data_IF_022286967267
#
_entry.id   IF_022286967267
#
_cell.length_a   1.000
_cell.length_b   1.000
_cell.length_c   1.000
_cell.angle_alpha   90.00
_cell.angle_beta   90.00
_cell.angle_gamma   90.00
#
_symmetry.space_group_name_H-M   'P 1'
#
loop_
_entity.id
_entity.type
_entity.pdbx_description
1 polymer ?
#
# COMPACT_ATOMS: atom_id res chain seq x y z
N UNK A 1 -35.01 3.28 1.99
CA UNK A 1 -34.48 3.59 0.80
C UNK A 1 -32.72 4.49 1.31
N UNK A 2 -31.60 3.78 1.19
CA UNK A 2 -30.54 4.72 1.35
C UNK A 2 -29.40 4.04 0.83
N UNK A 3 -28.94 4.93 0.04
CA UNK A 3 -28.27 4.75 -0.62
C UNK A 3 -26.74 4.26 -0.70
N UNK A 4 -26.66 3.29 -1.45
CA UNK A 4 -25.75 2.59 -1.39
C UNK A 4 -24.74 3.19 -2.76
N UNK A 5 -23.67 3.94 -1.61
CA UNK A 5 -22.24 4.45 -2.54
C UNK A 5 -21.41 3.02 -3.36
N UNK A 6 -21.83 2.97 -4.98
CA UNK A 6 -20.97 1.82 -5.61
C UNK A 6 -19.41 2.65 -5.28
N UNK A 7 -18.52 2.29 -4.66
CA UNK A 7 -17.36 2.35 -4.83
C UNK A 7 -16.58 1.40 -6.33
N UNK A 8 -16.64 2.04 -7.25
CA UNK A 8 -16.09 1.28 -8.43
C UNK A 8 -14.14 0.97 -7.90
N UNK A 9 -13.60 -0.08 -8.47
CA UNK A 9 -12.52 -0.51 -8.61
C UNK A 9 -11.70 -0.38 -7.26
N UNK A 10 -11.41 -1.30 -6.28
CA UNK A 10 -10.79 -0.69 -5.17
C UNK A 10 -9.45 -2.19 -5.48
N UNK A 11 -8.47 -1.42 -4.44
CA UNK A 11 -7.37 -1.61 -3.45
C UNK A 11 -5.57 -1.78 -4.02
N UNK A 12 -5.12 -0.71 -3.72
CA UNK A 12 -3.32 -0.56 -3.51
C UNK A 12 -2.91 -1.02 -1.98
N UNK A 13 -2.29 -2.29 -1.59
CA UNK A 13 -1.75 -2.43 -0.54
C UNK A 13 -0.61 -2.36 -0.83
N UNK A 14 0.43 -1.06 -1.14
CA UNK A 14 1.69 -0.61 -0.70
C UNK A 14 2.24 -1.26 0.51
N UNK A 15 2.11 -2.14 1.13
CA UNK A 15 2.68 -2.51 2.26
C UNK A 15 4.17 -2.52 2.60
N UNK A 16 4.55 -1.32 2.93
CA UNK A 16 5.61 -0.86 3.08
C UNK A 16 6.70 -1.51 4.10
N UNK A 17 6.96 -3.23 3.97
CA UNK A 17 6.97 -3.78 5.16
C UNK A 17 8.93 -3.55 5.39
N UNK A 18 9.54 -3.47 6.38
CA UNK A 18 11.00 -3.19 6.60
C UNK A 18 10.85 -3.92 8.08
N UNK A 19 11.52 -4.75 8.07
CA UNK A 19 12.12 -5.65 9.47
C UNK A 19 13.76 -5.32 9.29
N UNK A 20 14.08 -5.31 10.40
CA UNK A 20 15.70 -5.08 11.17
C UNK A 20 16.47 -5.81 10.73
N UNK A 21 17.78 -5.57 11.70
CA UNK A 21 19.18 -6.03 12.11
C UNK A 21 19.99 -5.05 12.53
N UNK A 22 20.77 -4.88 13.86
CA UNK A 22 21.42 -4.14 14.39
C UNK A 22 23.10 -4.20 14.38
N UNK A 23 23.55 -2.80 14.21
CA UNK A 23 25.19 -3.25 14.94
C UNK A 23 25.67 -2.10 15.28
N UNK A 24 26.53 -1.43 16.24
CA UNK A 24 26.81 -0.40 17.19
C UNK A 24 28.40 0.22 16.08
N UNK A 25 28.76 1.44 16.47
CA UNK A 25 29.94 2.22 16.88
C UNK A 25 30.07 3.31 16.11
N UNK A 26 30.25 4.43 16.38
CA UNK A 26 31.09 5.91 16.77
C UNK A 26 31.49 6.66 15.35
N UNK A 27 31.09 7.90 15.55
CA UNK A 27 32.19 8.97 15.44
C UNK A 27 31.61 9.91 14.49
N UNK A 28 31.37 11.17 15.08
CA UNK A 28 31.57 12.72 14.19
C UNK A 28 30.83 13.05 13.18
N UNK A 29 30.32 14.66 13.82
CA UNK A 29 30.18 15.85 13.53
C UNK A 29 30.47 16.05 11.41
N UNK A 30 29.71 16.43 10.77
CA UNK A 30 29.72 17.49 9.80
C UNK A 30 28.02 18.36 9.65
N UNK A 31 28.12 19.65 9.45
CA UNK A 31 27.10 20.66 9.35
C UNK A 31 26.82 20.81 7.86
N UNK A 32 25.49 20.69 7.67
CA UNK A 32 25.55 21.54 6.56
C UNK A 32 23.93 21.88 6.64
N UNK A 33 23.92 23.61 6.96
CA UNK A 33 22.46 24.17 5.98
C UNK A 33 22.03 24.15 5.00
N UNK A 34 20.62 24.15 4.73
CA UNK A 34 19.92 24.16 3.57
C UNK A 34 19.06 24.93 3.70
N UNK A 35 18.42 26.02 3.09
CA UNK A 35 18.26 27.80 3.45
C UNK A 35 16.84 26.97 3.61
N UNK A 36 15.97 27.62 4.61
CA UNK A 36 14.32 27.89 4.62
C UNK A 36 14.43 28.84 4.28
N UNK A 37 13.12 29.32 2.72
CA UNK A 37 12.95 30.04 2.05
C UNK A 37 11.49 29.56 2.73
N UNK A 38 10.90 30.93 3.57
CA UNK A 38 9.46 31.53 4.42
C UNK A 38 8.31 31.45 3.67
N UNK A 39 7.28 31.12 4.39
CA UNK A 39 6.11 31.45 4.52
C UNK A 39 5.21 31.35 3.03
N UNK A 40 4.39 30.11 3.04
CA UNK A 40 3.22 30.17 2.66
C UNK A 40 2.26 29.43 3.98
N UNK A 41 1.12 30.02 4.40
CA UNK A 41 0.37 29.86 5.17
C UNK A 41 -0.58 28.52 5.38
N UNK A 42 -0.19 27.72 4.44
CA UNK A 42 -1.19 26.15 4.80
C UNK A 42 -0.93 25.02 5.43
N UNK A 43 -1.19 24.88 6.32
CA UNK A 43 -0.41 24.03 7.49
C UNK A 43 -0.06 22.48 6.49
N UNK A 44 0.91 22.58 5.76
CA UNK A 44 1.13 21.08 5.68
C UNK A 44 1.54 20.08 6.78
N UNK A 45 0.42 19.84 6.71
CA UNK A 45 0.56 17.82 7.70
C UNK A 45 1.83 17.78 7.91
N UNK A 46 2.76 18.07 8.66
CA UNK A 46 4.39 17.45 9.62
C UNK A 46 4.45 15.95 8.58
N UNK A 47 5.30 15.51 8.07
CA UNK A 47 5.62 14.28 7.19
C UNK A 47 5.85 13.62 8.30
N UNK A 48 5.50 11.62 8.16
CA UNK A 48 5.78 11.27 9.20
C UNK A 48 7.24 10.84 9.63
N UNK A 49 7.37 10.89 11.18
CA UNK A 49 8.52 10.86 11.74
C UNK A 49 9.16 9.58 11.30
N UNK A 50 10.73 9.96 10.89
CA UNK A 50 11.49 9.02 10.64
C UNK A 50 11.34 7.60 11.45
N UNK A 51 10.60 6.39 10.98
CA UNK A 51 10.71 5.50 12.11
C UNK A 51 11.68 4.45 11.87
N UNK A 52 12.28 4.73 12.99
CA UNK A 52 13.57 3.43 13.34
C UNK A 52 12.64 2.97 14.60
N UNK A 53 12.19 1.61 14.16
CA UNK A 53 11.65 0.78 15.58
C UNK A 53 13.27 0.59 16.22
N UNK A 54 13.00 1.68 17.34
CA UNK A 54 13.66 0.83 18.78
C UNK A 54 13.02 0.80 19.58
N UNK A 55 12.93 -0.72 20.19
CA UNK A 55 12.28 -0.40 21.74
C UNK A 55 12.16 0.44 22.92
N UNK A 56 13.64 0.90 22.41
CA UNK A 56 14.15 1.90 23.41
C UNK A 56 14.39 3.45 23.28
N UNK A 57 13.36 3.39 22.41
CA UNK A 57 13.76 5.06 21.94
C UNK A 57 12.20 5.03 22.14
N UNK A 58 11.75 5.75 23.96
CA UNK A 58 10.72 5.78 24.45
C UNK A 58 10.39 7.49 23.79
N UNK A 59 10.80 8.10 23.10
CA UNK A 59 10.81 9.57 23.25
C UNK A 59 9.81 9.29 21.70
N UNK A 60 10.98 8.84 20.44
CA UNK A 60 10.21 8.29 19.23
C UNK A 60 9.19 7.76 19.06
N UNK A 61 8.87 6.51 20.00
CA UNK A 61 7.64 6.13 20.32
C UNK A 61 6.69 7.14 20.22
N UNK A 62 6.93 7.85 21.49
CA UNK A 62 5.53 8.61 21.65
C UNK A 62 5.37 9.55 20.97
N UNK A 63 6.33 10.36 19.94
CA UNK A 63 6.19 11.35 18.89
C UNK A 63 5.42 10.33 17.48
N UNK A 64 5.99 9.17 17.37
CA UNK A 64 5.39 8.13 16.73
C UNK A 64 4.12 8.16 16.52
N UNK A 65 3.55 7.27 18.04
CA UNK A 65 2.03 7.55 18.25
C UNK A 65 1.34 8.29 18.31
N UNK A 66 1.58 9.68 18.67
CA UNK A 66 0.85 10.76 18.41
C UNK A 66 0.31 11.14 17.45
N UNK A 67 1.36 11.20 16.82
CA UNK A 67 1.63 11.06 14.97
C UNK A 67 0.41 10.16 14.16
N UNK A 68 0.36 9.11 14.73
CA UNK A 68 -0.06 7.70 13.81
C UNK A 68 -1.68 7.79 14.73
N UNK A 69 -1.69 8.01 15.83
CA UNK A 69 -3.24 7.94 16.47
C UNK A 69 -4.13 9.58 15.45
N UNK A 70 -3.11 10.63 15.58
CA UNK A 70 -4.05 11.99 14.86
C UNK A 70 -4.42 12.12 13.52
N UNK A 71 -3.13 11.39 12.55
CA UNK A 71 -3.38 10.97 11.32
C UNK A 71 -4.04 9.70 10.55
N UNK A 72 -4.46 8.96 12.00
CA UNK A 72 -5.33 8.07 11.01
C UNK A 72 -6.31 8.46 10.50
N UNK A 73 -7.15 7.39 9.82
CA UNK A 73 -8.50 7.60 9.13
C UNK A 73 -9.69 7.31 9.26
N UNK A 74 -10.35 8.39 9.25
CA UNK A 74 -11.97 8.51 9.63
C UNK A 74 -13.01 7.73 9.32
N UNK A 75 -12.74 7.53 7.55
CA UNK A 75 -14.02 6.69 6.80
C UNK A 75 -12.81 6.31 5.50
N UNK A 76 -13.86 6.01 4.89
CA UNK A 76 -12.64 5.36 3.43
C UNK A 76 -12.74 6.23 2.74
N UNK A 77 -13.40 7.12 2.12
CA UNK A 77 -12.77 8.25 1.20
C UNK A 77 -11.93 8.91 1.14
N UNK A 78 -11.25 8.94 2.58
CA UNK A 78 -9.84 9.53 2.78
C UNK A 78 -8.86 8.44 2.05
N UNK A 79 -9.27 6.97 1.36
CA UNK A 79 -8.35 6.32 1.03
C UNK A 79 -8.35 6.55 -0.46
N UNK A 80 -9.38 7.08 -0.92
CA UNK A 80 -10.01 6.67 -2.53
C UNK A 80 -9.07 7.96 -3.28
N UNK A 81 -8.20 8.11 -4.52
CA UNK A 81 -7.90 8.53 -5.46
C UNK A 81 -8.27 8.54 -6.39
N UNK A 82 -9.05 9.31 -6.93
CA UNK A 82 -9.60 9.09 -8.49
C UNK A 82 -8.52 9.20 -9.57
N UNK A 83 -8.37 7.99 -10.67
CA UNK A 83 -7.29 8.72 -11.61
C UNK A 83 -7.95 8.19 -12.94
N UNK A 84 -7.91 9.57 -13.88
CA UNK A 84 -8.43 9.84 -14.99
C UNK A 84 -8.11 8.90 -15.61
N UNK A 85 -6.48 8.83 -15.97
CA UNK A 85 -6.30 8.00 -17.18
C UNK A 85 -4.66 7.27 -16.20
N UNK A 86 -4.99 5.61 -15.72
CA UNK A 86 -3.74 4.82 -15.88
C UNK A 86 -2.99 5.11 -16.03
N UNK A 87 -2.80 4.95 -17.58
CA UNK A 87 -1.13 4.98 -18.38
C UNK A 87 -0.71 6.56 -18.29
N UNK A 88 -1.15 7.52 -17.88
CA UNK A 88 -0.96 8.81 -18.09
C UNK A 88 -1.48 9.92 -16.72
N UNK A 89 -1.39 9.02 -15.29
CA UNK A 89 -1.34 9.97 -14.36
C UNK A 89 -0.93 11.28 -14.43
N UNK A 90 -1.73 11.97 -13.43
CA UNK A 90 -1.08 13.71 -13.76
C UNK A 90 -0.12 13.54 -12.05
N UNK A 91 0.56 14.57 -12.04
CA UNK A 91 1.34 14.73 -10.67
C UNK A 91 0.65 15.24 -9.47
N UNK A 92 -0.72 15.39 -9.90
CA UNK A 92 -1.52 16.27 -8.64
C UNK A 92 -1.87 14.59 -8.45
N UNK A 93 -2.63 13.89 -8.97
CA UNK A 93 -2.70 12.31 -8.80
C UNK A 93 -1.78 11.53 -8.27
N UNK A 94 -0.73 11.40 -8.57
CA UNK A 94 0.44 10.84 -7.97
C UNK A 94 0.43 11.03 -6.71
N UNK A 95 1.10 12.34 -6.69
CA UNK A 95 1.31 13.39 -5.24
C UNK A 95 -0.12 12.78 -4.18
N UNK A 96 -1.28 12.71 -4.42
CA UNK A 96 -2.36 12.17 -3.66
C UNK A 96 -2.18 11.01 -3.76
N UNK A 97 -1.85 10.02 -4.10
CA UNK A 97 -1.32 8.31 -3.88
C UNK A 97 -0.47 8.70 -2.30
N UNK A 98 0.90 9.06 -3.08
CA UNK A 98 2.19 9.05 -2.32
C UNK A 98 1.66 10.17 -0.65
N UNK A 99 1.03 11.05 -0.94
CA UNK A 99 0.36 11.36 0.47
C UNK A 99 -0.33 10.43 1.56
N UNK A 100 -1.01 9.66 0.65
CA UNK A 100 -2.12 8.62 1.29
C UNK A 100 -1.32 7.51 1.57
N UNK A 101 -0.18 6.79 0.80
CA UNK A 101 0.55 6.09 1.15
C UNK A 101 1.41 6.56 2.69
N UNK A 102 2.11 7.68 2.41
CA UNK A 102 2.76 7.82 3.21
C UNK A 102 2.04 7.82 4.98
N UNK A 103 0.70 8.17 5.18
CA UNK A 103 -0.27 8.49 6.02
C UNK A 103 -0.29 7.10 6.99
N UNK A 104 -1.06 6.19 5.91
CA UNK A 104 -1.28 5.27 6.30
C UNK A 104 -0.91 3.81 5.60
N UNK A 105 -0.13 3.78 4.91
CA UNK A 105 0.52 2.26 4.20
C UNK A 105 -0.50 1.84 3.05
N UNK A 106 -1.50 2.26 2.83
CA UNK A 106 -2.88 2.00 1.85
C UNK A 106 -2.95 3.13 1.25
N UNK A 107 -3.12 2.80 -0.35
CA UNK A 107 -4.17 4.14 -0.74
C UNK A 107 -5.38 2.78 -1.82
N UNK A 108 -6.37 3.61 -2.04
CA UNK A 108 -7.52 2.70 -2.74
C UNK A 108 -7.69 3.84 -4.39
N UNK A 109 -7.14 3.17 -5.75
CA UNK A 109 -7.35 3.96 -6.72
C UNK A 109 -8.48 3.72 -7.34
N UNK A 110 -8.99 5.00 -7.98
CA UNK A 110 -10.51 4.50 -9.27
C UNK A 110 -10.35 5.16 -10.42
N UNK A 111 -10.26 4.20 -11.04
CA UNK A 111 -10.08 4.04 -12.46
C UNK A 111 -11.34 4.64 -13.57
N UNK A 112 -12.71 4.47 -12.64
CA UNK A 112 -13.65 4.82 -13.06
C UNK A 112 -14.40 4.15 -14.18
N UNK A 113 -14.35 2.68 -14.09
CA UNK A 113 -14.20 1.14 -14.59
C UNK A 113 -13.70 1.23 -15.78
N UNK A 114 -12.15 2.20 -16.19
CA UNK A 114 -11.46 1.87 -17.43
C UNK A 114 -11.23 0.32 -17.60
N UNK A 115 -10.98 -0.18 -18.46
CA UNK A 115 -10.04 -1.34 -18.58
C UNK A 115 -8.42 -1.26 -18.89
N UNK A 116 -7.66 -1.80 -18.15
CA UNK A 116 -6.71 -1.72 -17.54
C UNK A 116 -5.96 -3.16 -18.43
N UNK A 117 -5.02 -2.88 -18.89
CA UNK A 117 -4.29 -4.26 -19.44
C UNK A 117 -2.65 -4.48 -18.27
N UNK A 118 -2.57 -5.49 -18.46
CA UNK A 118 -1.36 -5.58 -17.23
C UNK A 118 0.02 -5.00 -18.00
N UNK A 119 0.06 -4.20 -19.07
CA UNK A 119 1.34 -3.44 -19.38
C UNK A 119 0.71 -1.92 -18.73
N UNK A 120 -0.38 -1.46 -18.56
CA UNK A 120 -0.54 -0.33 -18.60
C UNK A 120 -0.47 -0.35 -16.73
N UNK A 121 -0.81 -1.64 -16.31
CA UNK A 121 -0.81 -2.05 -14.41
C UNK A 121 0.62 -1.79 -14.04
N UNK A 122 1.90 -2.22 -15.01
CA UNK A 122 2.60 -2.38 -14.54
C UNK A 122 3.92 -1.40 -14.85
N UNK A 123 3.23 -0.26 -15.81
CA UNK A 123 3.88 1.18 -15.74
C UNK A 123 3.65 2.02 -14.71
N UNK A 124 1.84 1.96 -14.49
CA UNK A 124 1.22 2.49 -13.35
C UNK A 124 2.59 2.07 -12.07
N UNK A 125 2.58 1.18 -11.67
CA UNK A 125 2.83 0.39 -10.49
C UNK A 125 4.68 1.00 -10.70
N UNK A 126 5.28 1.17 -11.51
CA UNK A 126 6.47 1.37 -11.74
C UNK A 126 6.77 2.77 -11.24
N UNK A 127 5.60 3.32 -11.52
CA UNK A 127 6.05 5.20 -11.07
C UNK A 127 5.97 4.81 -9.29
N UNK A 128 5.56 4.14 -8.44
CA UNK A 128 5.68 3.43 -6.98
C UNK A 128 7.31 3.38 -6.86
N UNK A 129 7.83 2.69 -7.56
CA UNK A 129 8.78 1.64 -7.85
C UNK A 129 8.89 0.75 -7.44
N UNK A 130 7.53 0.08 -8.19
CA UNK A 130 7.31 -1.72 -8.11
C UNK A 130 7.80 -2.19 -9.04
N UNK A 131 9.16 -2.50 -9.29
CA UNK A 131 10.26 -3.02 -10.34
C UNK A 131 10.80 -4.35 -10.45
N UNK A 132 10.56 -5.06 -9.04
CA UNK A 132 10.87 -6.36 -8.82
C UNK A 132 10.06 -7.28 -8.61
N UNK A 133 9.30 -8.01 -9.31
CA UNK A 133 8.38 -8.33 -9.37
C UNK A 133 8.24 -9.88 -8.42
N UNK A 134 7.65 -10.32 -7.71
CA UNK A 134 8.08 -11.66 -7.18
C UNK A 134 6.99 -12.78 -8.48
N UNK A 135 8.13 -13.78 -9.03
CA UNK A 135 7.36 -14.87 -9.53
C UNK A 135 6.92 -16.13 -8.97
N UNK A 136 5.71 -15.82 -8.31
CA UNK A 136 5.06 -16.63 -7.38
C UNK A 136 4.79 -17.49 -8.37
N UNK A 137 4.30 -19.40 -7.71
CA UNK A 137 3.92 -20.14 -8.14
C UNK A 137 2.68 -19.94 -8.89
N UNK A 138 1.81 -18.55 -8.97
CA UNK A 138 0.62 -18.67 -9.75
C UNK A 138 0.92 -17.57 -10.68
N UNK A 139 1.75 -16.71 -10.60
CA UNK A 139 2.26 -15.32 -11.88
C UNK A 139 2.20 -16.23 -12.91
N UNK A 140 1.94 -15.11 -13.84
CA UNK A 140 1.79 -15.05 -15.23
C UNK A 140 3.10 -14.86 -15.64
N UNK A 141 3.48 -15.52 -17.03
CA UNK A 141 4.51 -14.95 -17.75
C UNK A 141 5.57 -13.71 -17.14
N UNK A 142 4.51 -12.85 -17.15
CA UNK A 142 4.68 -11.29 -16.63
C UNK A 142 5.04 -10.92 -15.09
N UNK A 143 5.00 -12.21 -14.32
CA UNK A 143 5.06 -11.72 -12.83
C UNK A 143 3.88 -11.05 -12.58
N UNK A 144 2.62 -10.92 -13.11
CA UNK A 144 1.33 -10.45 -13.03
C UNK A 144 0.14 -11.53 -12.43
N UNK A 145 -0.19 -12.13 -11.50
CA UNK A 145 -1.41 -12.85 -11.01
C UNK A 145 -2.11 -12.61 -11.50
N UNK A 146 -3.42 -13.50 -12.25
CA UNK A 146 -4.46 -13.22 -12.66
C UNK A 146 -4.74 -13.83 -11.27
N UNK A 147 -6.04 -13.25 -10.42
CA UNK A 147 -6.75 -13.97 -9.54
C UNK A 147 -8.36 -13.82 -10.02
N UNK A 148 -8.33 -15.29 -10.43
CA UNK A 148 -10.31 -15.37 -10.73
C UNK A 148 -10.22 -17.12 -10.23
N UNK A 149 -11.58 -17.44 -9.65
CA UNK A 149 -11.72 -18.71 -9.49
C UNK A 149 -11.78 -19.59 -11.10
N UNK A 150 -10.83 -20.48 -10.38
CA UNK A 150 -10.85 -21.68 -11.75
C UNK A 150 -11.21 -23.29 -10.70
N UNK A 151 -11.70 -23.64 -11.54
CA UNK A 151 -12.68 -24.87 -11.21
C UNK A 151 -11.71 -26.44 -11.61
N UNK A 152 -10.13 -25.99 -12.82
CA UNK A 152 -9.65 -26.59 -13.62
C UNK A 152 -8.35 -26.76 -12.53
N UNK A 153 -7.61 -27.91 -12.55
CA UNK A 153 -6.64 -28.45 -11.99
C UNK A 153 -6.11 -27.63 -10.56
N UNK A 154 -5.20 -28.29 -10.23
CA UNK A 154 -4.13 -28.00 -9.11
C UNK A 154 -4.54 -26.23 -8.42
N UNK A 155 -4.54 -25.56 -9.52
CA UNK A 155 -5.17 -23.99 -9.33
C UNK A 155 -6.34 -23.97 -8.20
N UNK A 156 -7.18 -24.67 -9.15
CA UNK A 156 -8.60 -24.29 -8.13
C UNK A 156 -8.89 -25.18 -6.72
N UNK A 157 -7.62 -25.83 -6.03
CA UNK A 157 -7.30 -26.66 -4.86
C UNK A 157 -7.00 -25.80 -4.32
N UNK A 158 -6.34 -23.83 -4.66
CA UNK A 158 -5.60 -23.35 -3.75
C UNK A 158 -6.26 -22.03 -3.36
N UNK A 159 -6.30 -21.57 -2.31
CA UNK A 159 -6.73 -20.22 -2.26
C UNK A 159 -5.58 -19.24 -2.70
N UNK A 160 -5.98 -18.36 -3.75
CA UNK A 160 -7.35 -17.37 -4.11
C UNK A 160 -7.67 -18.13 -4.97
N UNK A 161 -7.60 -19.02 -5.54
CA UNK A 161 -8.67 -18.86 -7.03
C UNK A 161 -9.84 -19.83 -6.37
N UNK A 162 -10.27 -20.21 -5.41
CA UNK A 162 -11.08 -20.46 -5.08
C UNK A 162 -12.34 -19.44 -4.61
N UNK A 163 -14.35 -20.06 -4.80
CA UNK A 163 -14.57 -18.61 -3.89
C UNK A 163 -14.89 -18.52 -2.33
N UNK A 164 -14.02 -19.26 -1.68
CA UNK A 164 -13.50 -19.47 -0.38
C UNK A 164 -13.10 -18.18 0.54
N UNK A 165 -13.32 -17.59 1.97
CA UNK A 165 -12.67 -16.35 2.47
C UNK A 165 -11.15 -16.73 2.40
N UNK A 166 -10.74 -15.96 2.02
CA UNK A 166 -8.98 -16.12 2.46
C UNK A 166 -8.92 -15.56 3.96
N UNK A 167 -8.23 -16.35 5.15
CA UNK A 167 -8.20 -15.53 6.32
C UNK A 167 -7.00 -14.35 6.60
N UNK A 168 -6.59 -14.01 7.39
CA UNK A 168 -5.68 -12.67 7.38
C UNK A 168 -4.52 -13.40 7.35
N UNK A 169 -3.54 -12.06 6.91
CA UNK A 169 -2.38 -12.81 6.04
C UNK A 169 -2.04 -11.47 5.70
N UNK A 170 0.05 -11.49 5.57
CA UNK A 170 0.52 -10.19 4.83
C UNK A 170 1.30 -11.57 3.65
N UNK A 171 1.32 -10.85 2.80
CA UNK A 171 2.19 -11.87 1.54
C UNK A 171 3.52 -12.01 1.37
N UNK A 172 3.69 -13.11 1.39
CA UNK A 172 5.10 -13.09 1.08
C UNK A 172 5.79 -12.98 2.51
N UNK A 173 4.76 -13.73 3.31
CA UNK A 173 5.52 -14.09 5.11
C UNK A 173 6.02 -15.15 5.29
N UNK A 174 5.62 -16.13 4.14
CA UNK A 174 6.90 -17.32 4.11
C UNK A 174 7.75 -17.29 3.59
N UNK A 175 8.39 -15.83 2.60
CA UNK A 175 9.48 -15.64 2.44
C UNK A 175 10.69 -15.66 2.80
N UNK A 176 12.16 -15.62 2.55
CA UNK A 176 13.18 -16.15 3.45
C UNK A 176 13.29 -14.72 2.68
N UNK A 177 14.20 -14.24 3.90
CA UNK A 177 15.12 -12.95 4.07
C UNK A 177 15.54 -12.92 2.54
N UNK A 178 15.68 -11.18 1.82
CA UNK A 178 16.31 -10.96 0.94
C UNK A 178 14.75 -11.30 -0.19
N UNK A 179 13.89 -11.89 -0.09
CA UNK A 179 12.60 -12.33 -1.22
C UNK A 179 11.49 -11.69 0.07
N UNK A 180 11.35 -10.66 0.78
CA UNK A 180 10.01 -9.84 1.46
C UNK A 180 9.21 -9.35 0.22
N UNK A 181 7.99 -9.61 0.25
CA UNK A 181 6.84 -8.24 -0.55
C UNK A 181 6.97 -7.24 0.27
N UNK A 182 7.52 -5.86 -0.20
CA UNK A 182 7.53 -5.04 0.27
C UNK A 182 6.57 -3.38 -0.03
N UNK A 183 5.22 -4.36 -1.04
CA UNK A 183 4.36 -3.79 -1.55
C UNK A 183 3.62 -3.98 -2.61
N UNK A 184 2.28 -4.18 -2.43
CA UNK A 184 1.12 -5.04 -3.33
C UNK A 184 0.34 -3.89 -4.28
N UNK A 185 0.30 -4.45 -5.26
CA UNK A 185 -0.81 -3.60 -6.32
C UNK A 185 -1.75 -4.75 -6.87
N UNK A 186 -3.07 -4.29 -6.11
CA UNK A 186 -4.16 -5.14 -7.16
C UNK A 186 -5.17 -4.12 -7.42
N UNK A 187 -5.65 -5.14 -8.79
CA UNK A 187 -6.57 -3.95 -10.01
C UNK A 187 -7.40 -5.27 -9.74
N UNK A 188 -8.58 -4.45 -9.86
CA UNK A 188 -10.09 -5.30 -9.67
C UNK A 188 -10.40 -4.91 -11.05
N UNK A 189 -10.16 -6.05 -12.16
CA UNK A 189 -10.96 -5.93 -13.27
C UNK A 189 -12.25 -5.83 -13.47
N UNK A 190 -12.97 -7.07 -12.53
CA UNK A 190 -14.32 -6.96 -12.43
C UNK A 190 -14.84 -7.66 -11.25
N UNK A 191 -15.63 -6.73 -10.90
CA UNK A 191 -16.10 -7.29 -9.64
C UNK A 191 -17.15 -8.53 -9.16
N UNK A 192 -17.53 -8.82 -8.24
CA UNK A 192 -18.15 -9.82 -8.04
C UNK A 192 -19.56 -9.64 -8.21
N UNK A 193 -20.36 -10.51 -8.45
CA UNK A 193 -21.91 -9.99 -8.45
C UNK A 193 -22.19 -9.93 -7.13
N UNK A 194 -21.59 -10.72 -5.92
CA UNK A 194 -21.80 -10.56 -5.08
C UNK A 194 -20.64 -11.01 -3.64
N UNK A 195 -20.70 -10.16 -2.43
CA UNK A 195 -19.30 -10.41 -1.94
C UNK A 195 -17.86 -9.77 -2.96
N UNK A 196 -16.85 -10.63 -2.45
CA UNK A 196 -15.67 -10.09 -3.14
C UNK A 196 -15.06 -8.48 -2.56
N UNK A 197 -15.64 -8.27 -1.12
CA UNK A 197 -14.88 -7.49 -0.63
C UNK A 197 -13.29 -7.88 0.19
N UNK A 198 -12.81 -6.38 -0.02
CA UNK A 198 -11.54 -7.07 0.80
C UNK A 198 -11.41 -6.09 2.20
N UNK A 199 -10.89 -6.90 3.25
CA UNK A 199 -10.85 -5.82 4.57
C UNK A 199 -9.25 -5.93 4.87
N UNK A 200 -9.32 -4.68 5.23
CA UNK A 200 -7.37 -4.06 5.29
C UNK A 200 -7.33 -3.62 6.44
N UNK A 201 -6.63 -3.79 7.14
CA UNK A 201 -5.91 -3.33 8.66
C UNK A 201 -4.66 -2.86 8.40
N UNK A 202 -4.29 -1.87 9.28
CA UNK A 202 -3.41 -0.76 9.52
C UNK A 202 -2.46 -1.79 10.72
N UNK A 203 -1.58 -2.41 10.84
CA UNK A 203 -1.31 -3.06 11.79
C UNK A 203 -0.24 -2.65 12.94
N UNK A 204 0.04 -1.02 12.32
CA UNK A 204 0.82 -0.05 13.22
C UNK A 204 -0.37 -0.30 14.14
N UNK A 205 -1.38 0.14 13.56
CA UNK A 205 -2.43 0.38 14.81
C UNK A 205 -3.28 -0.38 15.74
N UNK A 206 -3.05 -1.52 15.56
CA UNK A 206 -3.06 -3.02 15.94
C UNK A 206 -2.11 -3.06 17.35
N UNK A 207 -0.58 -2.77 16.99
CA UNK A 207 0.40 -2.36 17.79
C UNK A 207 0.17 -1.38 18.88
N UNK A 208 -0.46 -0.32 18.75
CA UNK A 208 -0.52 1.08 19.34
C UNK A 208 -2.29 0.83 20.66
N UNK A 209 -2.56 -0.08 20.10
CA UNK A 209 -4.41 -0.52 21.12
C UNK A 209 -3.76 -1.89 21.90
#
# INVERSE_FOLDING_TARGET
MSAASSWGNLACGVTRAKMGRAAFETGCSMRQRAVTNSNDGVGRAAGRPPFEFDLRDEAGYARWREWKLSNRIRNDEQLVVRIENIESPSDTELAAIHACIERVNLVIYDTGGQLVDKPALRRFARRFGLERLDHNLCADEDAITTLSVSRAGRKGEYIPYTDRRLNWHTDGYYNPPGREIRAILMHCERQAAEGGESHLFDHELVYLL
#
